data_IF_434082280233
#
_entry.id   IF_434082280233
#
_cell.length_a   1.000
_cell.length_b   1.000
_cell.length_c   1.000
_cell.angle_alpha   90.00
_cell.angle_beta   90.00
_cell.angle_gamma   90.00
#
_symmetry.space_group_name_H-M   'P 1'
#
loop_
_entity.id
_entity.type
_entity.pdbx_description
1 polymer ?
#
# COMPACT_ATOMS: atom_id res chain seq x y z
N UNK A 1 -6.24 -22.79 -15.64
CA UNK A 1 -6.84 -24.02 -14.00
C UNK A 1 -8.20 -24.40 -15.48
N UNK A 2 -7.52 -26.25 -15.81
CA UNK A 2 -7.76 -27.19 -16.57
C UNK A 2 -9.38 -27.76 -15.98
N UNK A 3 -9.90 -27.09 -17.01
CA UNK A 3 -11.70 -27.63 -16.75
C UNK A 3 -11.71 -28.89 -17.08
N UNK A 4 -11.67 -29.76 -15.95
CA UNK A 4 -11.97 -31.38 -16.68
C UNK A 4 -13.33 -31.61 -17.15
N UNK A 5 -12.76 -31.74 -18.65
CA UNK A 5 -14.37 -32.44 -19.03
C UNK A 5 -15.37 -33.76 -18.54
N UNK A 6 -15.88 -33.07 -17.87
CA UNK A 6 -17.20 -34.22 -16.82
C UNK A 6 -17.98 -35.49 -18.24
N UNK A 7 -18.43 -36.34 -17.25
CA UNK A 7 -18.48 -37.50 -19.19
C UNK A 7 -19.93 -37.38 -19.09
N UNK A 8 -20.62 -37.52 -20.13
CA UNK A 8 -21.74 -37.49 -21.18
C UNK A 8 -23.05 -38.46 -20.07
N UNK A 9 -23.17 -37.90 -19.24
CA UNK A 9 -24.71 -38.14 -18.28
C UNK A 9 -25.89 -38.27 -19.39
N UNK A 10 -26.32 -39.04 -20.00
CA UNK A 10 -27.84 -39.10 -20.36
C UNK A 10 -28.43 -37.90 -20.18
N UNK A 11 -29.02 -36.80 -20.77
CA UNK A 11 -30.07 -35.60 -20.06
C UNK A 11 -31.27 -36.24 -20.82
N UNK A 12 -32.22 -35.82 -19.74
CA UNK A 12 -33.57 -35.98 -19.72
C UNK A 12 -33.98 -35.01 -20.84
N UNK A 13 -35.01 -35.34 -21.94
CA UNK A 13 -35.51 -34.38 -22.76
C UNK A 13 -36.12 -33.13 -22.46
N UNK A 14 -36.75 -33.41 -21.31
CA UNK A 14 -37.02 -31.63 -20.82
C UNK A 14 -35.84 -30.70 -20.22
N UNK A 15 -34.64 -31.36 -19.74
CA UNK A 15 -33.60 -30.80 -18.98
C UNK A 15 -32.77 -30.47 -20.65
N UNK A 16 -33.04 -30.57 -21.33
CA UNK A 16 -32.16 -29.96 -22.68
C UNK A 16 -32.81 -29.05 -23.29
N UNK A 17 -34.35 -29.17 -23.53
CA UNK A 17 -34.78 -27.68 -23.51
C UNK A 17 -34.53 -26.67 -22.47
N UNK A 18 -34.82 -27.21 -21.62
CA UNK A 18 -34.47 -25.83 -20.71
C UNK A 18 -32.74 -25.04 -20.87
N UNK A 19 -32.22 -26.00 -20.94
CA UNK A 19 -30.45 -25.86 -20.94
C UNK A 19 -30.60 -24.95 -22.36
N UNK A 20 -31.58 -25.26 -23.64
CA UNK A 20 -31.24 -24.57 -24.91
C UNK A 20 -32.03 -23.14 -24.76
N UNK A 21 -32.93 -23.17 -23.60
CA UNK A 21 -33.66 -21.69 -23.93
C UNK A 21 -32.66 -21.07 -22.96
N UNK A 22 -32.03 -21.37 -21.71
CA UNK A 22 -30.88 -20.49 -21.10
C UNK A 22 -29.90 -20.29 -21.85
N UNK A 23 -29.50 -21.19 -22.60
CA UNK A 23 -28.08 -20.24 -23.74
C UNK A 23 -28.40 -19.40 -24.83
N UNK A 24 -29.46 -19.66 -25.30
CA UNK A 24 -30.25 -18.97 -26.45
C UNK A 24 -30.39 -17.53 -25.90
N UNK A 25 -31.40 -17.40 -24.68
CA UNK A 25 -31.48 -16.38 -24.18
C UNK A 25 -29.82 -15.23 -23.45
N UNK A 26 -29.04 -16.18 -23.34
CA UNK A 26 -27.62 -15.78 -23.26
C UNK A 26 -26.83 -14.60 -24.16
N UNK A 27 -26.64 -15.94 -25.15
CA UNK A 27 -26.38 -15.39 -26.46
C UNK A 27 -27.36 -14.17 -27.38
N UNK A 28 -28.40 -14.11 -26.93
CA UNK A 28 -29.59 -13.01 -27.68
C UNK A 28 -28.93 -11.53 -26.70
N UNK A 29 -29.13 -11.90 -25.67
CA UNK A 29 -28.45 -10.64 -24.81
C UNK A 29 -26.97 -10.38 -25.20
N UNK A 30 -25.99 -11.17 -25.11
CA UNK A 30 -24.95 -10.58 -25.38
C UNK A 30 -24.91 -9.84 -26.87
N UNK A 31 -25.53 -10.40 -28.19
CA UNK A 31 -25.67 -9.95 -29.71
C UNK A 31 -26.53 -8.42 -28.97
N UNK A 32 -27.33 -8.23 -28.32
CA UNK A 32 -28.26 -6.89 -28.31
C UNK A 32 -26.97 -6.07 -27.80
N UNK A 33 -26.25 -6.35 -26.06
CA UNK A 33 -25.01 -5.20 -25.24
C UNK A 33 -24.26 -5.30 -26.68
N UNK A 34 -23.78 -6.12 -26.95
CA UNK A 34 -22.51 -6.24 -27.61
C UNK A 34 -21.91 -7.11 -28.87
N UNK A 35 -22.56 -6.39 -30.08
CA UNK A 35 -23.11 -6.82 -31.39
C UNK A 35 -21.89 -7.50 -32.00
N UNK A 36 -20.60 -6.50 -31.86
CA UNK A 36 -19.51 -7.00 -32.44
C UNK A 36 -18.85 -8.40 -32.31
N UNK A 37 -18.65 -8.40 -30.89
CA UNK A 37 -17.85 -9.61 -30.35
C UNK A 37 -18.54 -10.75 -30.08
N UNK A 38 -20.05 -10.83 -30.09
CA UNK A 38 -20.73 -12.11 -30.25
C UNK A 38 -21.03 -11.74 -32.12
N UNK A 39 -20.86 -11.40 -32.38
CA UNK A 39 -20.77 -11.86 -33.76
C UNK A 39 -19.38 -12.62 -34.74
N UNK A 40 -18.40 -11.88 -34.33
CA UNK A 40 -17.00 -12.97 -34.27
C UNK A 40 -16.91 -14.28 -33.37
N UNK A 41 -17.74 -14.61 -31.89
CA UNK A 41 -17.78 -15.85 -31.60
C UNK A 41 -18.69 -16.73 -32.53
N UNK A 42 -19.65 -15.81 -33.32
CA UNK A 42 -20.40 -16.70 -33.86
C UNK A 42 -19.90 -17.28 -35.25
N UNK A 43 -18.75 -16.13 -36.30
CA UNK A 43 -18.45 -16.40 -37.21
C UNK A 43 -17.25 -17.74 -36.63
N UNK A 44 -16.66 -17.50 -35.56
CA UNK A 44 -15.30 -18.77 -35.29
C UNK A 44 -16.28 -19.98 -34.64
N UNK A 45 -17.40 -19.90 -34.14
CA UNK A 45 -18.05 -21.17 -33.97
C UNK A 45 -19.03 -22.36 -35.27
N UNK A 46 -19.09 -21.50 -36.71
CA UNK A 46 -19.27 -21.70 -37.74
C UNK A 46 -18.63 -22.42 -38.48
N UNK A 47 -17.27 -21.56 -38.47
CA UNK A 47 -16.30 -22.09 -38.80
C UNK A 47 -15.33 -23.24 -38.33
N UNK A 48 -15.64 -24.13 -36.94
CA UNK A 48 -15.46 -24.92 -36.79
C UNK A 48 -16.49 -26.45 -36.55
N UNK A 49 -17.45 -25.64 -36.75
CA UNK A 49 -18.56 -26.61 -37.45
C UNK A 49 -18.23 -27.07 -38.88
N UNK A 50 -18.13 -26.27 -39.56
CA UNK A 50 -17.52 -26.51 -41.31
C UNK A 50 -16.32 -27.53 -41.09
N UNK A 51 -15.42 -27.18 -40.25
CA UNK A 51 -14.07 -28.21 -40.44
C UNK A 51 -14.16 -29.40 -39.95
N UNK A 52 -15.31 -29.99 -39.13
CA UNK A 52 -15.51 -31.13 -38.71
C UNK A 52 -16.51 -31.94 -39.23
N UNK A 53 -16.64 -31.55 -40.13
CA UNK A 53 -17.28 -32.62 -41.48
C UNK A 53 -18.50 -32.70 -41.66
N UNK A 54 -19.35 -32.38 -40.27
CA UNK A 54 -20.64 -32.48 -40.37
C UNK A 54 -21.67 -32.06 -41.59
N UNK A 55 -21.47 -32.20 -42.86
CA UNK A 55 -22.65 -31.30 -43.55
C UNK A 55 -24.26 -31.24 -42.57
N UNK A 56 -24.16 -30.58 -41.89
CA UNK A 56 -25.27 -30.15 -41.54
C UNK A 56 -26.04 -28.80 -42.20
N UNK A 57 -26.96 -29.34 -43.08
CA UNK A 57 -27.17 -28.38 -43.39
C UNK A 57 -27.78 -26.40 -42.50
N UNK A 58 -26.82 -25.66 -42.96
CA UNK A 58 -27.24 -24.20 -43.00
C UNK A 58 -28.74 -23.80 -43.62
N UNK A 59 -29.11 -23.73 -42.85
CA UNK A 59 -31.19 -24.12 -43.37
C UNK A 59 -31.56 -23.47 -42.40
N UNK A 60 -33.14 -22.07 -42.71
CA UNK A 60 -33.46 -21.10 -42.29
C UNK A 60 -34.14 -21.50 -41.09
N UNK A 61 -34.28 -21.39 -40.21
CA UNK A 61 -34.74 -21.78 -39.11
C UNK A 61 -36.43 -21.44 -38.38
N UNK A 62 -37.42 -21.66 -39.48
CA UNK A 62 -38.81 -21.57 -39.33
C UNK A 62 -39.67 -22.90 -39.59
N UNK A 63 -39.23 -23.97 -40.13
CA UNK A 63 -39.89 -25.08 -40.53
C UNK A 63 -39.69 -26.18 -39.39
N UNK A 64 -40.24 -26.47 -38.53
CA UNK A 64 -40.31 -28.10 -37.95
C UNK A 64 -40.68 -28.96 -38.80
N UNK A 65 -39.50 -29.84 -39.41
CA UNK A 65 -39.59 -31.08 -40.28
C UNK A 65 -40.73 -32.07 -39.45
N UNK A 66 -41.49 -31.92 -40.03
CA UNK A 66 -42.83 -32.97 -39.85
C UNK A 66 -42.41 -34.75 -40.00
N UNK A 67 -41.30 -35.39 -40.37
CA UNK A 67 -41.07 -36.39 -40.59
C UNK A 67 -39.76 -36.80 -39.90
N UNK A 68 -39.04 -35.60 -39.25
CA UNK A 68 -38.12 -36.04 -38.21
C UNK A 68 -37.97 -37.55 -37.34
N UNK A 69 -37.40 -38.00 -36.83
CA UNK A 69 -37.06 -38.79 -35.80
C UNK A 69 -36.91 -38.44 -34.85
N UNK A 70 -37.29 -39.25 -33.37
CA UNK A 70 -37.08 -38.59 -32.08
C UNK A 70 -35.42 -38.98 -31.86
N UNK A 71 -34.42 -39.65 -32.57
CA UNK A 71 -33.09 -39.22 -32.52
C UNK A 71 -32.63 -38.29 -33.20
N UNK A 72 -33.09 -37.83 -34.32
CA UNK A 72 -32.09 -37.04 -35.27
C UNK A 72 -32.94 -35.53 -34.27
N UNK A 73 -33.84 -35.85 -33.67
CA UNK A 73 -34.10 -34.31 -33.26
C UNK A 73 -33.18 -34.09 -31.88
N UNK A 74 -32.82 -35.12 -31.12
CA UNK A 74 -32.31 -35.08 -30.21
C UNK A 74 -31.04 -34.60 -30.30
N UNK A 75 -30.03 -35.52 -31.32
CA UNK A 75 -28.56 -35.16 -31.76
C UNK A 75 -28.50 -33.56 -32.18
N UNK A 76 -29.52 -33.07 -33.53
CA UNK A 76 -29.73 -31.37 -33.61
C UNK A 76 -29.59 -30.68 -32.39
N UNK A 77 -30.94 -31.01 -31.13
CA UNK A 77 -30.62 -29.76 -29.94
C UNK A 77 -29.20 -29.92 -29.21
N UNK A 78 -28.49 -31.35 -28.56
CA UNK A 78 -27.09 -31.47 -28.56
C UNK A 78 -26.12 -30.71 -29.47
N UNK A 79 -26.02 -30.73 -30.66
CA UNK A 79 -25.71 -29.94 -31.57
C UNK A 79 -25.54 -28.32 -31.23
N UNK A 80 -27.18 -27.77 -31.16
CA UNK A 80 -26.93 -26.64 -30.91
C UNK A 80 -26.80 -26.11 -29.42
N UNK A 81 -27.18 -27.23 -28.62
CA UNK A 81 -26.69 -26.79 -27.18
C UNK A 81 -25.15 -26.45 -27.09
N UNK A 82 -23.91 -27.29 -27.68
CA UNK A 82 -22.57 -27.23 -28.20
C UNK A 82 -21.97 -25.95 -28.62
N UNK A 83 -22.75 -25.66 -29.49
CA UNK A 83 -22.38 -24.12 -30.25
C UNK A 83 -22.94 -22.91 -29.40
N UNK A 84 -23.87 -23.26 -28.61
CA UNK A 84 -24.26 -22.26 -28.16
C UNK A 84 -23.30 -21.89 -27.23
N UNK A 85 -23.39 -22.82 -25.94
CA UNK A 85 -21.78 -23.39 -24.94
C UNK A 85 -20.24 -22.51 -25.33
N UNK A 86 -20.18 -23.50 -26.65
CA UNK A 86 -18.79 -22.56 -27.22
C UNK A 86 -19.03 -21.34 -27.83
N UNK A 87 -19.60 -20.00 -27.92
CA UNK A 87 -19.60 -19.49 -28.20
C UNK A 87 -20.15 -18.51 -27.34
N UNK A 88 -20.44 -18.87 -25.94
CA UNK A 88 -20.81 -18.02 -24.84
C UNK A 88 -19.40 -18.22 -24.18
N UNK A 89 -18.93 -18.74 -24.20
CA UNK A 89 -17.68 -19.36 -23.36
C UNK A 89 -16.33 -18.53 -24.11
N UNK A 90 -16.20 -18.18 -25.31
CA UNK A 90 -15.55 -17.79 -26.24
C UNK A 90 -15.89 -15.93 -25.82
N UNK A 91 -16.86 -15.64 -25.47
CA UNK A 91 -17.22 -13.96 -25.51
C UNK A 91 -17.17 -14.11 -24.20
N UNK A 92 -16.87 -14.51 -23.32
CA UNK A 92 -16.62 -14.29 -21.60
C UNK A 92 -14.65 -14.49 -21.82
N UNK A 93 -14.22 -15.29 -22.27
CA UNK A 93 -12.44 -15.21 -22.55
C UNK A 93 -12.70 -13.59 -23.00
N UNK A 94 -12.98 -13.52 -24.42
CA UNK A 94 -12.59 -12.11 -24.76
C UNK A 94 -12.65 -11.13 -23.70
N UNK A 95 -13.33 -11.18 -23.10
CA UNK A 95 -13.96 -10.33 -21.94
C UNK A 95 -12.71 -10.28 -20.93
N UNK A 96 -12.40 -11.56 -20.78
CA UNK A 96 -11.10 -11.91 -19.53
C UNK A 96 -9.87 -10.59 -20.15
N UNK A 97 -9.55 -11.24 -21.39
CA UNK A 97 -8.55 -10.76 -22.24
C UNK A 97 -8.38 -9.26 -22.10
N UNK A 98 -9.98 -8.68 -22.77
CA UNK A 98 -9.71 -7.27 -22.76
C UNK A 98 -9.56 -6.65 -21.77
N UNK A 99 -10.02 -7.07 -20.38
CA UNK A 99 -10.22 -6.43 -18.47
C UNK A 99 -8.75 -6.08 -18.50
N UNK A 100 -7.92 -7.67 -19.10
CA UNK A 100 -6.20 -7.90 -18.47
C UNK A 100 -5.56 -7.01 -19.04
N UNK A 101 -5.88 -6.89 -20.48
CA UNK A 101 -5.02 -5.90 -21.58
C UNK A 101 -5.55 -4.42 -21.15
N UNK A 102 -6.72 -3.68 -20.64
CA UNK A 102 -6.66 -2.27 -19.97
C UNK A 102 -6.04 -2.15 -18.71
N UNK A 103 -6.14 -3.14 -17.94
CA UNK A 103 -5.22 -3.09 -16.64
C UNK A 103 -3.88 -2.91 -16.67
N UNK A 104 -3.33 -3.62 -17.91
CA UNK A 104 -1.92 -3.43 -18.33
C UNK A 104 -1.84 -2.45 -18.49
N UNK A 105 -2.39 -1.68 -19.73
CA UNK A 105 -1.83 -0.40 -19.95
C UNK A 105 -2.73 0.57 -18.65
N UNK A 106 -3.07 0.68 -18.05
CA UNK A 106 -2.96 1.53 -17.13
C UNK A 106 -2.15 1.56 -15.54
N UNK A 107 -1.75 0.19 -15.83
CA UNK A 107 -0.78 0.13 -14.67
C UNK A 107 1.01 0.61 -15.85
N UNK A 108 0.84 0.23 -16.95
CA UNK A 108 1.78 0.53 -17.62
C UNK A 108 1.55 1.97 -17.63
N UNK A 109 1.33 3.02 -17.37
CA UNK A 109 0.82 4.20 -17.68
C UNK A 109 1.36 5.33 -16.86
N UNK A 110 1.74 4.64 -15.66
CA UNK A 110 1.92 5.22 -14.17
C UNK A 110 4.19 5.75 -13.94
N UNK A 111 4.26 6.08 -14.54
CA UNK A 111 5.89 6.10 -14.57
C UNK A 111 5.86 7.21 -13.26
N UNK A 112 4.82 8.04 -13.22
CA UNK A 112 4.70 8.99 -12.14
C UNK A 112 3.81 9.19 -10.65
N UNK A 113 3.71 8.08 -10.37
CA UNK A 113 2.20 7.63 -9.33
C UNK A 113 3.22 8.38 -8.00
N UNK A 114 4.74 7.89 -7.88
CA UNK A 114 5.21 7.72 -6.27
C UNK A 114 6.10 8.92 -6.16
N UNK A 115 5.88 10.25 -7.11
CA UNK A 115 6.89 11.51 -7.18
C UNK A 115 5.49 12.12 -6.59
N UNK A 116 4.56 12.30 -7.44
CA UNK A 116 2.95 13.22 -6.56
C UNK A 116 2.55 13.22 -5.40
N UNK A 117 2.95 11.87 -4.63
CA UNK A 117 2.76 12.05 -3.20
C UNK A 117 4.03 12.81 -2.63
N UNK A 118 5.36 13.01 -3.21
CA UNK A 118 6.95 13.59 -2.86
C UNK A 118 6.24 15.11 -2.55
N UNK A 119 6.41 15.65 -3.97
CA UNK A 119 5.76 17.06 -4.25
C UNK A 119 4.81 17.71 -2.91
N UNK A 120 3.96 16.73 -2.96
CA UNK A 120 2.70 17.05 -2.17
C UNK A 120 3.27 17.10 -0.90
N UNK A 121 3.99 16.30 -0.01
CA UNK A 121 4.54 16.36 0.80
C UNK A 121 5.53 17.56 1.42
N UNK A 122 6.43 17.89 -0.05
CA UNK A 122 6.81 18.94 0.40
C UNK A 122 6.50 20.44 0.73
N UNK A 123 5.18 20.27 -0.25
CA UNK A 123 3.72 21.44 0.03
C UNK A 123 3.25 21.32 1.01
N UNK A 124 3.21 20.38 2.12
CA UNK A 124 2.40 20.21 3.30
C UNK A 124 3.01 20.42 3.85
N UNK A 125 4.32 20.51 4.07
CA UNK A 125 5.58 20.81 5.04
C UNK A 125 5.33 22.43 4.81
N UNK A 126 5.32 23.20 3.58
CA UNK A 126 5.53 24.52 3.77
C UNK A 126 4.11 24.62 4.12
N UNK A 127 3.01 24.41 4.04
CA UNK A 127 1.79 24.56 4.26
C UNK A 127 1.73 24.92 6.24
N UNK A 128 2.45 23.87 6.93
CA UNK A 128 2.06 23.56 7.74
C UNK A 128 3.27 24.35 8.58
N UNK A 129 4.58 24.62 8.16
CA UNK A 129 5.13 26.00 8.76
C UNK A 129 4.77 27.12 8.28
N UNK A 130 3.99 27.63 7.74
CA UNK A 130 3.63 28.99 6.98
C UNK A 130 2.07 29.52 8.26
N UNK A 131 1.67 28.45 8.44
CA UNK A 131 0.10 28.23 9.35
C UNK A 131 0.86 28.13 10.54
N UNK A 132 1.44 27.71 11.02
CA UNK A 132 2.28 27.53 12.50
C UNK A 132 2.68 28.88 12.81
N UNK A 133 3.72 30.04 11.88
CA UNK A 133 4.15 30.89 12.11
C UNK A 133 3.35 31.85 11.78
N UNK A 134 2.30 31.84 11.20
CA UNK A 134 0.50 32.57 11.77
C UNK A 134 0.43 32.20 12.93
N UNK A 135 -0.26 31.10 13.26
CA UNK A 135 -0.98 30.99 14.37
C UNK A 135 0.04 31.35 15.84
N UNK A 136 1.02 30.77 15.57
CA UNK A 136 2.37 31.25 16.75
C UNK A 136 2.91 32.98 17.32
N UNK A 137 2.14 33.33 15.45
CA UNK A 137 2.68 35.25 15.80
C UNK A 137 1.54 35.38 16.58
N UNK A 138 0.47 34.80 16.93
CA UNK A 138 -1.20 35.48 17.06
C UNK A 138 -1.51 35.20 18.26
N UNK A 139 -1.22 34.48 18.83
CA UNK A 139 -1.71 33.45 19.59
C UNK A 139 -0.54 33.54 21.04
N UNK A 140 1.25 33.18 20.32
CA UNK A 140 1.39 32.97 21.61
C UNK A 140 2.84 34.22 21.59
N UNK A 141 2.35 34.80 23.09
CA UNK A 141 2.99 35.83 23.53
C UNK A 141 4.59 35.52 23.49
N UNK A 142 4.93 34.02 23.77
CA UNK A 142 6.30 33.76 23.70
C UNK A 142 7.29 33.72 22.78
N UNK A 143 6.34 33.30 21.69
CA UNK A 143 6.71 33.52 20.27
C UNK A 143 7.22 34.68 19.91
N UNK A 144 6.78 35.76 19.96
CA UNK A 144 7.57 37.36 19.50
C UNK A 144 8.83 37.75 20.22
N UNK A 145 8.92 37.07 21.69
CA UNK A 145 10.03 37.54 22.28
C UNK A 145 11.13 36.16 21.90
N UNK A 146 11.37 35.40 20.73
CA UNK A 146 12.03 34.38 20.65
C UNK A 146 12.74 35.20 19.52
N UNK A 147 14.02 34.41 19.68
CA UNK A 147 15.36 34.95 18.23
C UNK A 147 14.81 34.29 16.54
N UNK A 148 15.63 35.22 15.91
CA UNK A 148 15.17 34.25 14.55
C UNK A 148 14.79 33.11 14.10
N UNK A 149 16.58 32.56 15.09
CA UNK A 149 16.84 31.11 14.85
C UNK A 149 15.90 30.29 15.73
N UNK A 150 15.55 30.70 16.70
CA UNK A 150 14.47 29.79 17.70
C UNK A 150 13.43 29.74 17.24
N UNK A 151 12.28 31.24 16.21
CA UNK A 151 11.15 30.87 15.82
C UNK A 151 11.11 29.85 14.56
N UNK A 152 12.54 29.89 13.93
CA UNK A 152 12.81 28.71 12.92
C UNK A 152 12.52 27.76 13.33
N UNK A 153 13.62 27.01 14.57
CA UNK A 153 13.29 25.75 15.05
C UNK A 153 12.03 25.54 15.72
N UNK A 154 11.60 26.10 16.18
CA UNK A 154 9.78 26.91 16.55
C UNK A 154 8.95 25.88 15.68
N UNK A 155 9.00 26.66 14.53
CA UNK A 155 7.82 26.43 13.19
C UNK A 155 8.54 24.89 12.62
N UNK A 156 9.80 24.75 12.55
CA UNK A 156 10.19 23.46 12.21
C UNK A 156 9.86 21.89 12.88
N UNK A 157 9.31 22.84 14.58
CA UNK A 157 9.47 21.43 15.16
C UNK A 157 7.25 21.23 15.29
N UNK A 158 6.41 21.93 14.56
CA UNK A 158 5.70 21.76 13.94
C UNK A 158 5.42 21.38 13.22
N UNK A 159 6.11 21.33 11.82
CA UNK A 159 5.74 20.44 10.79
C UNK A 159 6.45 19.28 11.14
N UNK A 160 7.78 18.86 11.84
CA UNK A 160 7.68 17.44 12.28
C UNK A 160 6.89 16.53 13.09
N UNK A 161 6.59 17.35 14.11
CA UNK A 161 5.06 17.12 14.67
C UNK A 161 4.00 16.19 13.97
N UNK A 162 3.33 17.25 13.04
CA UNK A 162 2.51 17.18 12.23
C UNK A 162 2.63 15.78 11.27
N UNK A 163 3.79 15.75 10.67
CA UNK A 163 4.39 14.64 9.91
C UNK A 163 4.28 13.50 11.01
N UNK A 164 5.22 13.29 12.02
CA UNK A 164 5.59 12.35 12.61
C UNK A 164 3.73 11.57 13.42
N UNK A 165 2.74 12.49 13.77
CA UNK A 165 1.60 12.41 13.94
C UNK A 165 1.09 11.15 12.76
N UNK A 166 0.83 11.89 11.53
CA UNK A 166 0.42 11.17 10.37
C UNK A 166 1.08 9.99 9.81
N UNK A 167 2.24 9.95 10.03
CA UNK A 167 2.82 8.34 9.61
C UNK A 167 2.92 7.52 10.46
N UNK A 168 2.75 8.02 12.17
CA UNK A 168 2.72 7.04 13.35
C UNK A 168 1.09 6.13 13.01
N UNK A 169 -0.05 6.98 12.58
CA UNK A 169 -1.08 6.77 12.63
C UNK A 169 -1.42 5.65 11.59
N UNK A 170 -0.96 6.22 10.19
CA UNK A 170 -0.77 5.23 9.06
C UNK A 170 0.06 3.99 8.89
N UNK A 171 1.48 4.12 9.76
CA UNK A 171 1.97 2.77 9.48
C UNK A 171 1.24 1.88 11.14
N UNK A 172 1.08 2.35 12.27
CA UNK A 172 0.01 1.49 13.45
C UNK A 172 -1.20 0.72 12.00
N UNK A 173 -1.95 1.33 11.35
CA UNK A 173 -2.97 1.28 10.76
C UNK A 173 -2.27 -0.11 9.78
N UNK A 174 -1.39 0.40 8.70
CA UNK A 174 -0.72 -0.57 8.06
C UNK A 174 -0.36 -1.47 8.46
N UNK A 175 0.32 -1.73 9.49
CA UNK A 175 1.43 -2.73 9.93
C UNK A 175 0.40 -3.66 11.22
N UNK A 176 -0.38 -3.07 11.66
CA UNK A 176 -1.04 -3.66 12.76
C UNK A 176 -2.64 -3.86 12.31
N UNK A 177 -3.57 -3.35 11.99
CA UNK A 177 -4.82 -3.14 11.17
C UNK A 177 -5.45 -3.51 9.96
N UNK A 178 -4.41 -3.75 9.11
CA UNK A 178 -4.94 -3.75 7.36
C UNK A 178 -4.39 -5.14 8.15
N UNK A 179 -5.09 -5.82 6.44
CA UNK A 179 -4.40 -7.47 6.13
C UNK A 179 -3.41 -7.31 5.44
N UNK A 180 -2.41 -6.07 4.67
CA UNK A 180 -1.92 -6.07 3.76
C UNK A 180 -0.32 -6.64 4.19
N UNK A 181 -0.30 -6.81 5.67
CA UNK A 181 1.33 -7.34 5.98
C UNK A 181 0.93 -8.78 6.58
N UNK A 182 -0.30 -9.18 6.73
CA UNK A 182 -0.53 -10.51 7.36
C UNK A 182 0.17 -12.13 6.68
N UNK A 183 0.50 -12.67 7.46
CA UNK A 183 1.31 -13.84 7.26
C UNK A 183 0.36 -14.97 6.51
N UNK A 184 -0.76 -15.04 5.58
CA UNK A 184 -0.90 -15.42 4.58
C UNK A 184 0.16 -15.85 3.59
N UNK A 185 0.32 -17.02 3.45
CA UNK A 185 1.11 -17.43 2.58
C UNK A 185 0.66 -17.78 1.06
N UNK A 186 -0.87 -17.88 1.41
CA UNK A 186 -1.03 -17.54 -0.24
C UNK A 186 -0.75 -16.48 -0.96
N UNK A 187 -1.07 -15.48 -0.39
CA UNK A 187 -0.93 -14.01 -0.61
C UNK A 187 0.54 -13.36 -1.29
N UNK A 188 1.87 -14.48 -0.83
CA UNK A 188 3.67 -14.39 -1.30
C UNK A 188 4.27 -13.67 -0.45
N UNK A 189 5.55 -13.59 -0.24
CA UNK A 189 5.68 -13.45 0.59
C UNK A 189 6.16 -11.41 1.19
N UNK A 190 6.06 -11.53 2.83
CA UNK A 190 5.68 -10.46 3.29
C UNK A 190 6.42 -9.19 2.44
N UNK A 191 7.47 -9.20 2.30
CA UNK A 191 8.91 -8.62 1.95
C UNK A 191 8.74 -8.11 0.70
N UNK A 192 7.73 -8.32 -0.54
CA UNK A 192 6.60 -7.61 -1.77
C UNK A 192 5.63 -7.28 -1.70
N UNK A 193 5.02 -7.01 -0.48
CA UNK A 193 3.66 -6.90 -0.14
C UNK A 193 3.37 -4.97 -0.09
N UNK A 194 2.87 -4.37 -1.35
CA UNK A 194 2.68 -3.05 -1.00
C UNK A 194 1.46 -2.84 -1.62
N UNK A 195 1.07 -1.54 -1.80
CA UNK A 195 -0.74 -1.28 -2.09
C UNK A 195 -0.11 0.04 -2.37
N UNK A 196 -1.56 0.67 -3.67
CA UNK A 196 -1.13 2.27 -3.60
C UNK A 196 -0.99 3.31 -2.19
N UNK A 197 -2.30 3.11 -1.65
CA UNK A 197 -1.97 3.91 -0.29
C UNK A 197 -0.58 3.88 0.44
N UNK A 198 -0.20 2.33 0.29
CA UNK A 198 1.61 2.42 1.44
C UNK A 198 2.31 3.06 0.49
N UNK A 199 2.33 2.77 -0.95
CA UNK A 199 3.27 3.77 -1.53
C UNK A 199 3.22 5.19 -1.42
N UNK A 200 1.20 5.29 -1.52
CA UNK A 200 1.86 6.89 -1.01
C UNK A 200 1.85 7.61 0.03
N UNK A 201 1.36 7.07 0.74
CA UNK A 201 1.87 7.46 2.49
C UNK A 201 3.19 7.47 2.43
N UNK A 202 3.99 6.26 2.31
CA UNK A 202 5.91 6.36 1.91
C UNK A 202 6.53 7.92 0.84
N UNK A 203 5.80 7.98 -0.24
CA UNK A 203 6.34 9.40 -0.71
C UNK A 203 6.12 10.62 -0.34
N UNK A 204 4.17 11.05 0.60
CA UNK A 204 4.65 11.96 1.39
C UNK A 204 5.69 12.17 2.09
N UNK A 205 6.18 10.70 3.14
CA UNK A 205 6.97 10.58 3.83
C UNK A 205 8.42 11.30 3.75
N UNK A 206 8.60 10.88 2.28
CA UNK A 206 10.32 11.16 1.42
C UNK A 206 10.25 13.14 1.12
N UNK A 207 8.56 13.35 0.84
CA UNK A 207 8.89 14.74 0.75
C UNK A 207 9.07 15.36 1.96
N UNK A 208 9.05 14.82 3.30
CA UNK A 208 8.92 15.35 4.61
C UNK A 208 10.69 15.45 4.84
N UNK A 209 10.86 14.46 4.71
CA UNK A 209 12.61 13.90 5.29
C UNK A 209 13.25 14.94 4.32
N UNK A 210 12.71 14.86 3.19
CA UNK A 210 13.77 16.10 2.23
C UNK A 210 13.66 17.39 2.59
N UNK A 211 12.71 17.55 3.02
CA UNK A 211 12.47 18.79 3.28
C UNK A 211 13.25 19.42 4.47
N UNK A 212 12.91 18.47 5.82
CA UNK A 212 13.60 18.51 7.02
C UNK A 212 15.06 18.29 7.03
N UNK A 213 15.28 17.50 6.32
CA UNK A 213 17.01 17.55 5.96
C UNK A 213 17.98 18.63 5.36
N UNK A 214 17.26 19.66 4.31
CA UNK A 214 17.18 20.43 3.79
C UNK A 214 17.12 21.90 4.71
N UNK A 215 16.42 21.63 5.84
CA UNK A 215 16.38 22.71 6.84
C UNK A 215 17.74 22.73 7.96
N UNK A 216 18.14 21.38 8.13
CA UNK A 216 19.33 20.87 8.85
C UNK A 216 20.12 21.53 8.32
N UNK A 217 20.77 21.27 7.06
CA UNK A 217 22.02 21.27 6.85
C UNK A 217 21.71 23.32 5.97
N UNK A 218 20.54 23.45 5.83
CA UNK A 218 20.78 25.12 5.62
C UNK A 218 20.70 25.82 7.23
N UNK A 219 20.20 25.42 8.17
CA UNK A 219 20.99 26.10 9.93
C UNK A 219 21.56 25.07 10.59
N UNK A 220 22.77 24.30 9.65
CA UNK A 220 23.67 23.42 10.32
C UNK A 220 25.12 24.68 11.09
N UNK A 221 25.20 24.36 12.57
CA UNK A 221 24.54 23.19 13.21
C UNK A 221 23.29 23.77 14.25
N UNK A 222 23.15 24.62 14.39
CA UNK A 222 21.76 24.81 15.07
C UNK A 222 21.11 23.86 15.31
N UNK A 223 19.92 24.05 13.86
CA UNK A 223 19.05 23.02 14.01
C UNK A 223 18.93 21.47 14.46
N UNK A 224 20.58 20.97 14.66
CA UNK A 224 21.30 19.43 14.59
C UNK A 224 22.31 19.01 14.43
N UNK A 225 22.75 18.19 15.09
CA UNK A 225 24.11 17.34 15.24
C UNK A 225 24.27 16.51 13.97
N UNK A 226 25.74 15.91 13.70
CA UNK A 226 25.73 15.16 12.95
C UNK A 226 24.71 14.02 13.07
N UNK A 227 24.47 13.59 14.29
CA UNK A 227 23.74 12.33 14.29
C UNK A 227 22.20 12.54 13.46
N UNK A 228 21.32 13.17 13.51
CA UNK A 228 20.59 13.84 12.99
C UNK A 228 20.53 14.22 11.06
N UNK A 229 21.82 14.40 10.98
CA UNK A 229 21.81 14.08 9.61
C UNK A 229 22.20 12.99 9.26
N UNK A 230 23.10 11.82 9.80
CA UNK A 230 22.94 10.40 9.34
C UNK A 230 21.37 9.78 9.65
N UNK A 231 20.72 10.58 10.64
CA UNK A 231 19.46 9.50 10.75
C UNK A 231 18.84 9.95 9.65
N UNK A 232 18.80 11.26 9.19
CA UNK A 232 17.91 11.98 7.98
C UNK A 232 18.26 10.94 6.48
N UNK A 233 19.46 10.98 6.36
CA UNK A 233 20.08 10.12 5.03
C UNK A 233 19.81 9.26 4.84
N UNK A 234 20.00 7.95 6.01
CA UNK A 234 19.40 6.65 5.99
C UNK A 234 17.91 6.24 5.91
N UNK A 235 17.19 7.19 6.70
CA UNK A 235 15.79 7.35 6.32
C UNK A 235 15.08 7.41 4.89
N UNK A 236 15.73 8.80 4.21
CA UNK A 236 15.74 9.10 3.31
C UNK A 236 15.87 7.88 1.97
N UNK A 237 17.03 7.18 1.85
CA UNK A 237 17.59 6.48 0.98
C UNK A 237 16.72 5.07 1.22
N UNK A 238 16.40 4.75 2.64
CA UNK A 238 15.23 3.40 2.96
C UNK A 238 14.05 3.61 2.53
N UNK A 239 13.25 4.89 2.67
CA UNK A 239 12.26 5.44 2.59
C UNK A 239 11.69 5.35 1.10
N UNK A 240 12.45 6.32 0.29
CA UNK A 240 12.74 6.01 -1.41
C UNK A 240 12.50 4.82 -1.78
N UNK A 241 13.50 4.07 -1.33
CA UNK A 241 13.62 2.20 -1.73
C UNK A 241 12.33 1.79 -1.76
N UNK A 242 11.73 1.83 -0.47
CA UNK A 242 10.58 1.16 -0.29
C UNK A 242 9.58 1.43 -1.24
N UNK A 243 8.97 2.72 -1.57
CA UNK A 243 8.86 3.71 -1.94
C UNK A 243 8.50 3.23 -3.35
N UNK A 244 10.00 3.03 -4.42
CA UNK A 244 9.81 2.80 -5.61
C UNK A 244 9.88 1.85 -6.09
N UNK A 245 10.20 0.51 -5.06
CA UNK A 245 10.49 -0.78 -5.47
C UNK A 245 9.09 -1.44 -5.19
N UNK A 246 8.46 -0.94 -4.22
CA UNK A 246 7.23 -1.86 -3.49
C UNK A 246 8.15 -3.20 -2.47
N UNK A 247 8.97 -2.81 -2.40
CA UNK A 247 10.26 -3.84 -1.70
C UNK A 247 9.92 -3.89 -0.24
N UNK A 248 10.09 -4.59 1.18
CA UNK A 248 10.38 -4.32 2.79
C UNK A 248 9.51 -2.92 2.91
N UNK A 249 8.18 -2.69 2.27
CA UNK A 249 7.52 -1.83 3.29
C UNK A 249 7.00 -2.04 4.41
N UNK A 250 7.06 -3.04 4.88
CA UNK A 250 6.55 -3.52 6.53
C UNK A 250 7.73 -3.28 7.29
N UNK A 251 9.22 -3.44 7.02
CA UNK A 251 9.72 -3.00 7.73
C UNK A 251 10.45 -1.60 7.86
N UNK A 252 10.10 -0.83 7.24
CA UNK A 252 10.12 0.70 6.75
C UNK A 252 8.91 0.86 7.69
N UNK A 253 8.18 0.69 7.70
CA UNK A 253 6.56 1.35 8.51
C UNK A 253 7.11 0.71 10.25
N UNK A 254 7.51 -0.34 10.03
CA UNK A 254 7.79 -0.66 11.76
C UNK A 254 9.01 0.13 11.90
N UNK A 255 10.03 0.68 11.17
CA UNK A 255 11.20 1.70 11.88
C UNK A 255 10.32 3.08 11.96
N UNK A 256 8.96 3.38 11.08
CA UNK A 256 8.76 4.53 10.89
C UNK A 256 7.67 5.09 12.40
N UNK A 257 6.96 3.79 12.97
CA UNK A 257 6.35 3.58 14.27
C UNK A 257 7.38 4.29 15.05
N UNK A 258 8.34 4.54 14.82
CA UNK A 258 9.47 4.99 16.17
C UNK A 258 8.93 7.03 15.90
N UNK A 259 8.46 7.20 14.93
CA UNK A 259 8.40 8.82 14.96
C UNK A 259 7.20 8.92 15.93
N UNK A 260 6.42 8.32 16.90
CA UNK A 260 5.15 8.41 17.44
C UNK A 260 6.29 8.93 19.23
N UNK A 261 7.43 8.93 19.18
CA UNK A 261 8.47 10.14 20.15
C UNK A 261 8.63 11.08 19.75
N UNK A 262 8.32 11.57 18.72
CA UNK A 262 8.85 12.80 18.38
C UNK A 262 7.82 14.14 18.52
N UNK A 263 6.55 14.08 18.85
CA UNK A 263 5.56 14.87 19.37
C UNK A 263 5.88 14.74 20.46
N UNK A 264 6.34 14.10 21.32
CA UNK A 264 6.35 14.22 22.76
C UNK A 264 8.40 15.11 23.08
N UNK A 265 9.48 14.38 22.33
CA UNK A 265 10.12 15.20 21.84
C UNK A 265 10.33 16.55 21.84
N UNK A 266 9.28 17.34 20.77
CA UNK A 266 8.54 18.58 20.42
C UNK A 266 8.30 19.67 21.63
N UNK A 267 7.16 18.72 21.99
CA UNK A 267 6.28 19.33 23.25
C UNK A 267 7.14 19.94 24.60
N UNK A 268 8.54 18.87 24.45
CA UNK A 268 9.70 18.92 26.00
C UNK A 268 9.88 20.59 25.47
N UNK A 269 10.71 20.29 23.63
CA UNK A 269 11.27 21.60 23.54
C UNK A 269 10.24 22.94 23.92
N UNK A 270 9.11 23.26 23.38
CA UNK A 270 8.45 24.39 23.48
C UNK A 270 8.03 24.48 25.08
N UNK A 271 8.02 23.75 26.00
CA UNK A 271 7.60 23.99 27.15
C UNK A 271 9.34 24.15 27.87
N UNK A 272 10.08 24.05 27.14
CA UNK A 272 11.80 24.12 27.68
C UNK A 272 11.60 25.83 27.06
N UNK A 273 11.72 26.55 25.82
CA UNK A 273 11.26 27.77 25.42
C UNK A 273 10.07 28.98 26.04
N UNK A 274 9.56 28.05 26.47
CA UNK A 274 8.45 28.89 27.13
C UNK A 274 8.63 29.35 28.58
N UNK A 275 9.81 28.60 29.38
CA UNK A 275 10.57 28.73 30.53
C UNK A 275 9.58 27.86 31.47
N UNK A 276 8.82 27.24 30.83
CA UNK A 276 8.03 26.07 31.87
C UNK A 276 8.91 24.20 32.32
N UNK A 277 9.89 24.56 32.46
CA UNK A 277 10.57 23.27 32.88
C UNK A 277 10.54 22.75 34.11
N UNK A 278 9.78 23.69 35.14
CA UNK A 278 9.86 23.40 36.34
C UNK A 278 7.92 23.29 36.49
N UNK A 279 7.02 22.84 35.47
CA UNK A 279 5.81 22.96 35.65
C UNK A 279 5.30 21.41 35.57
N UNK A 280 4.15 20.45 36.04
CA UNK A 280 4.11 19.56 36.07
C UNK A 280 3.47 18.99 34.65
N UNK A 281 3.04 19.41 33.72
CA UNK A 281 3.07 19.16 32.05
C UNK A 281 4.67 18.85 31.88
N UNK A 282 6.02 19.87 32.05
CA UNK A 282 6.96 19.23 31.93
C UNK A 282 7.42 17.81 32.29
N UNK A 283 7.36 17.60 33.76
CA UNK A 283 7.80 16.46 34.26
C UNK A 283 6.67 15.24 33.47
N UNK A 284 5.15 14.97 33.36
CA UNK A 284 4.38 14.43 32.87
C UNK A 284 4.81 14.34 31.36
N UNK A 285 4.96 14.95 30.79
CA UNK A 285 5.20 14.82 29.13
C UNK A 285 6.57 14.30 28.97
N UNK A 286 8.26 14.10 30.40
CA UNK A 286 9.28 13.45 30.71
C UNK A 286 8.96 12.29 31.04
N UNK A 287 8.04 11.97 31.71
CA UNK A 287 7.83 10.64 31.85
C UNK A 287 7.24 9.67 30.93
N UNK A 288 5.89 10.42 30.09
CA UNK A 288 5.64 9.84 28.68
C UNK A 288 6.55 9.59 27.79
N UNK A 289 7.71 10.37 27.10
CA UNK A 289 8.72 10.30 26.53
C UNK A 289 9.47 9.16 26.61
N UNK A 290 9.76 8.55 28.12
CA UNK A 290 10.18 7.49 28.44
C UNK A 290 9.91 6.53 28.26
N UNK A 291 8.30 6.12 28.56
CA UNK A 291 7.65 4.82 28.26
C UNK A 291 6.84 5.13 26.68
N UNK A 292 7.36 5.75 25.92
CA UNK A 292 6.61 6.39 24.60
C UNK A 292 7.99 5.45 23.58
N UNK A 293 9.73 5.99 24.33
CA UNK A 293 10.89 5.14 23.18
C UNK A 293 10.94 4.04 24.35
N UNK A 294 10.77 3.63 25.11
CA UNK A 294 11.02 2.29 25.49
C UNK A 294 9.97 1.37 24.86
N UNK A 295 8.74 1.82 24.90
CA UNK A 295 7.87 0.90 23.53
C UNK A 295 8.52 1.03 22.00
N UNK A 296 7.89 2.09 21.74
CA UNK A 296 8.54 2.79 20.12
C UNK A 296 9.59 2.42 19.29
N UNK A 297 10.30 2.40 20.03
CA UNK A 297 12.08 2.69 20.10
C UNK A 297 13.12 1.51 19.97
N UNK A 298 12.76 0.70 21.74
CA UNK A 298 13.48 -0.22 22.07
C UNK A 298 12.78 -1.63 21.99
N UNK A 299 11.62 -1.85 22.38
CA UNK A 299 10.71 -3.61 22.16
C UNK A 299 10.57 -3.46 20.92
N UNK A 300 10.11 -2.18 20.10
CA UNK A 300 9.65 -2.70 18.99
C UNK A 300 11.26 -2.65 17.78
N UNK A 301 11.97 -2.20 18.43
CA UNK A 301 13.19 -2.69 17.49
C UNK A 301 13.92 -4.32 17.46
N UNK A 302 13.23 -4.78 18.48
CA UNK A 302 13.79 -6.24 19.27
C UNK A 302 12.78 -6.87 18.51
N UNK A 303 11.42 -6.81 17.95
CA UNK A 303 10.40 -7.01 17.38
C UNK A 303 10.92 -7.02 16.11
N UNK A 304 11.35 -6.15 15.27
CA UNK A 304 11.28 -6.03 14.05
C UNK A 304 13.24 -6.68 13.62
N UNK A 305 13.89 -6.75 14.32
CA UNK A 305 15.01 -7.61 14.58
C UNK A 305 14.62 -9.20 14.51
N UNK A 306 13.77 -9.35 15.59
CA UNK A 306 13.05 -10.69 15.29
C UNK A 306 12.78 -10.95 14.03
N UNK A 307 11.41 -10.22 13.56
CA UNK A 307 10.54 -10.78 12.60
C UNK A 307 11.55 -10.56 10.93
N UNK A 308 12.99 -9.86 11.37
CA UNK A 308 13.61 -9.96 10.22
C UNK A 308 14.51 -11.28 10.22
N UNK A 309 14.73 -11.54 11.14
CA UNK A 309 15.54 -12.91 11.68
C UNK A 309 14.49 -14.17 10.89
N UNK A 310 13.36 -14.48 11.52
CA UNK A 310 12.52 -15.22 11.50
C UNK A 310 12.21 -15.32 9.85
N UNK A 311 12.16 -14.31 8.63
CA UNK A 311 11.77 -14.16 7.93
C UNK A 311 13.22 -13.61 6.51
N UNK A 312 13.93 -14.59 7.07
CA UNK A 312 15.29 -14.01 6.20
C UNK A 312 15.65 -14.64 5.10
N UNK A 313 15.01 -15.85 5.31
CA UNK A 313 14.66 -16.31 3.71
C UNK A 313 14.34 -15.82 2.32
N UNK A 314 12.80 -14.60 3.35
CA UNK A 314 12.25 -13.57 2.00
C UNK A 314 13.18 -12.75 1.72
N UNK A 315 13.68 -12.07 2.70
CA UNK A 315 14.67 -10.41 2.87
C UNK A 315 15.31 -11.00 1.32
N UNK A 316 15.98 -12.34 1.80
CA UNK A 316 17.23 -12.96 0.98
C UNK A 316 16.68 -12.61 -0.51
N UNK A 317 15.29 -12.40 -0.95
CA UNK A 317 14.87 -12.48 -2.04
C UNK A 317 15.12 -10.97 -2.57
N UNK A 318 14.32 -10.08 -1.83
CA UNK A 318 14.58 -8.79 -2.58
C UNK A 318 16.01 -8.05 -3.45
N UNK A 319 15.77 -7.25 -3.82
CA UNK A 319 16.72 -6.46 -4.21
C UNK A 319 18.30 -6.22 -3.37
N UNK A 320 19.21 -6.78 -3.75
CA UNK A 320 20.49 -6.52 -2.80
C UNK A 320 20.65 -5.11 -2.37
N UNK A 321 20.55 -3.93 -2.78
CA UNK A 321 20.08 -2.99 -2.18
C UNK A 321 19.49 -3.18 -1.07
N UNK A 322 18.20 -3.51 -1.45
CA UNK A 322 16.98 -3.29 -0.13
C UNK A 322 16.95 -4.78 0.57
N UNK A 323 18.26 -5.90 0.55
CA UNK A 323 18.70 -6.77 1.68
C UNK A 323 19.66 -5.60 2.36
N UNK A 324 20.94 -5.08 2.15
CA UNK A 324 21.43 -4.30 2.44
C UNK A 324 20.52 -2.98 3.58
N UNK A 325 19.57 -2.71 3.14
CA UNK A 325 18.82 -1.25 3.82
C UNK A 325 17.76 -1.91 5.12
N UNK A 326 17.28 -3.60 4.48
CA UNK A 326 16.63 -3.76 5.60
C UNK A 326 17.58 -4.14 6.79
N UNK A 327 18.80 -4.29 6.53
CA UNK A 327 19.51 -5.11 8.29
C UNK A 327 20.23 -3.78 8.45
N UNK A 328 21.14 -2.66 7.71
CA UNK A 328 21.97 -1.99 8.12
C UNK A 328 20.89 -0.95 8.47
N UNK A 329 20.72 -0.26 8.31
CA UNK A 329 19.61 0.75 8.70
C UNK A 329 18.69 0.63 9.72
N UNK A 330 18.00 -0.67 10.30
CA UNK A 330 17.42 -0.73 11.62
C UNK A 330 18.77 -0.89 12.60
N UNK A 331 19.92 -1.52 12.11
CA UNK A 331 20.70 -2.04 12.90
C UNK A 331 21.42 -0.34 13.37
N UNK A 332 21.91 0.67 12.40
CA UNK A 332 22.38 1.70 12.97
C UNK A 332 21.52 2.55 13.92
N UNK A 333 20.17 2.70 13.37
CA UNK A 333 18.81 2.97 14.00
C UNK A 333 18.76 2.92 15.19
N UNK A 334 18.45 1.46 15.14
CA UNK A 334 19.10 0.72 16.64
C UNK A 334 20.27 1.34 17.98
N UNK A 335 20.93 1.43 17.34
CA UNK A 335 22.12 2.12 18.29
C UNK A 335 21.78 3.32 18.68
N UNK A 336 21.78 4.36 17.77
CA UNK A 336 20.91 5.75 18.17
C UNK A 336 20.23 5.47 19.15
N UNK A 337 19.09 4.85 18.99
CA UNK A 337 17.96 4.55 20.01
C UNK A 337 18.35 4.59 21.32
N UNK A 338 19.65 3.42 21.37
CA UNK A 338 19.96 3.29 22.74
C UNK A 338 20.85 4.26 23.28
N UNK A 339 21.57 4.99 22.12
CA UNK A 339 22.27 6.18 23.03
C UNK A 339 21.20 7.09 23.33
N UNK A 340 20.11 7.52 22.80
CA UNK A 340 19.29 8.58 23.18
C UNK A 340 18.78 8.52 24.51
N UNK A 341 17.97 6.68 24.18
CA UNK A 341 17.56 6.22 25.70
C UNK A 341 18.33 6.19 27.08
N UNK A 342 19.87 5.95 26.95
CA UNK A 342 20.13 6.36 27.91
C UNK A 342 21.00 7.79 28.39
N UNK A 343 20.08 8.65 27.36
CA UNK A 343 20.33 10.21 27.74
C UNK A 343 18.63 10.49 28.79
N UNK A 344 17.73 10.11 28.03
CA UNK A 344 16.55 10.47 28.67
C UNK A 344 16.80 9.51 30.28
N UNK A 345 16.72 8.48 30.31
CA UNK A 345 17.01 7.57 31.26
C UNK A 345 17.52 8.73 32.31
N UNK A 346 18.73 9.00 32.18
CA UNK A 346 19.72 9.78 32.90
C UNK A 346 19.17 11.16 33.23
N UNK A 347 18.45 11.64 32.18
CA UNK A 347 17.43 13.32 32.58
C UNK A 347 16.34 13.07 33.45
N UNK A 348 15.36 11.70 33.60
CA UNK A 348 14.39 11.08 34.17
C UNK A 348 15.02 10.86 36.12
N UNK A 349 16.14 10.06 35.58
CA UNK A 349 16.98 9.79 37.28
C UNK A 349 17.14 11.59 37.85
N UNK A 350 17.66 12.30 36.68
CA UNK A 350 18.09 13.78 37.75
C UNK A 350 16.64 14.23 38.26
N UNK A 351 15.91 14.49 37.28
CA UNK A 351 14.49 15.15 37.67
C UNK A 351 13.69 14.28 39.06
N UNK A 352 13.73 13.08 39.16
CA UNK A 352 13.64 12.36 40.24
C UNK A 352 13.98 12.69 41.54
N UNK A 353 15.20 12.32 41.32
CA UNK A 353 16.28 12.74 42.84
C UNK A 353 16.57 14.23 43.09
N UNK A 354 15.81 15.45 42.23
CA UNK A 354 16.06 16.66 42.95
C UNK A 354 14.38 16.59 43.50
N UNK A 355 13.84 15.92 43.89
CA UNK A 355 12.46 15.76 44.78
C UNK A 355 12.23 14.85 45.75
N UNK A 356 13.07 14.10 45.91
CA UNK A 356 13.56 13.68 47.48
C UNK A 356 14.27 14.25 47.90
#
# INVERSE_FOLDING_TARGET
>A
MSMATEPVIAIDGDDLVARLLYFENRVAFARLLLPVEAKEAMEIVDMEDSDSGSKGSSGDLKGADLNETPVERTQRLQSRLHLLITAATMVIQSYQDQAEQLLKEYALAEPAMPYIPIIGGIFACKMVYDLTQFVSSTHFKCYSSLSKLQRTEWNNRAMSTVHAIFITVMSLYLVFWSDLYSDDQLAGPVTFKSSPLSTFVLGVSVGYFLTDIAMIFWFYPDLGGLEYVVHHLLSIVSLAYAMLTGEAQLYTYMVLISETTTPGINLRWYLDIAGMKRSRAYIINGVGIFFSWLVARIILFMYLFYHIYFHYDQVRQIQTLGVFLVTVVPLVLGVMNLMWFAKIFNGLKKTLAKRQ
#
